data_IF_747949454336
#
_entry.id   IF_747949454336
#
_cell.length_a   1.000
_cell.length_b   1.000
_cell.length_c   1.000
_cell.angle_alpha   90.00
_cell.angle_beta   90.00
_cell.angle_gamma   90.00
#
_symmetry.space_group_name_H-M   'P 1'
#
loop_
_entity.id
_entity.type
_entity.pdbx_description
1 polymer ?
#
# COMPACT_ATOMS: atom_id res chain seq x y z
N UNK A 1 -15.60 7.71 -6.69
CA UNK A 1 -15.81 8.45 -5.18
C UNK A 1 -14.49 7.44 -4.52
N UNK A 2 -14.20 8.11 -3.61
CA UNK A 2 -13.04 7.26 -2.27
C UNK A 2 -13.51 5.53 -2.20
N UNK A 3 -14.98 5.53 -2.16
CA UNK A 3 -15.19 3.62 -1.94
C UNK A 3 -15.37 3.02 -3.30
N UNK A 4 -15.43 3.51 -4.72
CA UNK A 4 -16.10 3.42 -5.57
C UNK A 4 -15.22 1.50 -6.07
N UNK A 5 -14.38 2.08 -5.51
CA UNK A 5 -13.37 0.30 -6.27
C UNK A 5 -13.87 -0.74 -4.99
N UNK A 6 -13.94 -0.41 -3.74
CA UNK A 6 -14.02 -1.34 -2.27
C UNK A 6 -14.79 -2.48 -2.51
N UNK A 7 -13.37 -3.66 -2.53
CA UNK A 7 -14.29 -4.94 -2.21
C UNK A 7 -13.83 -5.66 -0.61
N UNK A 8 -15.04 -5.50 0.27
CA UNK A 8 -14.53 -5.90 2.10
C UNK A 8 -14.00 -7.36 1.45
N UNK A 9 -14.06 -7.80 0.97
CA UNK A 9 -13.76 -9.21 0.31
C UNK A 9 -12.15 -9.51 -0.32
N UNK A 10 -11.69 -8.60 -0.64
CA UNK A 10 -10.03 -8.10 -0.87
C UNK A 10 -9.43 -8.90 0.19
N UNK A 11 -8.12 -9.99 0.17
CA UNK A 11 -7.56 -10.63 0.92
C UNK A 11 -6.00 -9.72 1.27
N UNK A 12 -6.42 -8.31 0.83
CA UNK A 12 -5.08 -7.20 0.53
C UNK A 12 -5.50 -6.45 2.19
N UNK A 13 -6.73 -6.37 1.76
CA UNK A 13 -7.47 -6.25 3.46
C UNK A 13 -7.52 -6.20 4.91
N UNK A 14 -7.35 -7.54 4.92
CA UNK A 14 -6.94 -8.32 5.69
C UNK A 14 -5.31 -8.30 6.15
N UNK A 15 -4.60 -8.76 4.99
CA UNK A 15 -3.19 -8.47 5.34
C UNK A 15 -2.88 -7.17 6.01
N UNK A 16 -3.56 -6.03 5.65
CA UNK A 16 -2.68 -5.20 6.39
C UNK A 16 -3.46 -4.93 7.28
N UNK A 17 -4.57 -5.28 8.19
CA UNK A 17 -5.21 -5.33 9.33
C UNK A 17 -4.28 -6.12 10.02
N UNK A 18 -3.64 -7.23 9.66
CA UNK A 18 -2.77 -7.71 10.44
C UNK A 18 -1.51 -7.33 10.73
N UNK A 19 -1.07 -6.70 9.54
CA UNK A 19 0.29 -6.20 9.60
C UNK A 19 0.53 -5.05 10.78
N UNK A 20 -0.54 -4.46 11.36
CA UNK A 20 -0.88 -3.74 12.14
C UNK A 20 -0.82 -3.98 13.69
N UNK A 21 -0.92 -5.09 13.45
CA UNK A 21 -1.59 -5.86 15.09
C UNK A 21 -0.86 -7.08 15.47
N UNK A 22 -0.21 -7.60 14.06
CA UNK A 22 0.57 -9.35 14.75
C UNK A 22 2.37 -8.73 14.22
N UNK A 23 3.05 -8.76 15.47
CA UNK A 23 4.32 -8.06 15.49
C UNK A 23 4.99 -9.30 14.74
N UNK A 24 4.64 -10.58 14.80
CA UNK A 24 5.70 -11.29 13.90
C UNK A 24 5.17 -11.67 12.90
N UNK A 25 4.08 -11.46 12.22
CA UNK A 25 3.74 -10.99 11.11
C UNK A 25 4.24 -9.50 10.39
N UNK A 26 4.57 -9.16 10.78
CA UNK A 26 4.98 -7.68 10.63
C UNK A 26 6.62 -7.79 10.35
N UNK A 27 7.16 -8.14 11.33
CA UNK A 27 8.99 -8.57 11.48
C UNK A 27 9.04 -9.62 10.51
N UNK A 28 8.16 -10.75 9.66
CA UNK A 28 8.59 -11.42 8.49
C UNK A 28 8.38 -10.79 7.54
N UNK A 29 6.93 -9.82 7.13
CA UNK A 29 6.99 -9.08 6.12
C UNK A 29 8.05 -8.26 5.90
N UNK A 30 8.32 -7.37 6.42
CA UNK A 30 9.87 -6.67 6.98
C UNK A 30 11.07 -7.28 6.18
N UNK A 31 11.24 -8.45 6.56
CA UNK A 31 12.59 -9.21 6.21
C UNK A 31 12.33 -10.17 5.10
N UNK A 32 11.15 -10.86 5.09
CA UNK A 32 10.92 -12.02 3.85
C UNK A 32 9.56 -11.58 3.38
N UNK A 33 8.97 -10.49 2.89
CA UNK A 33 8.03 -9.68 1.74
C UNK A 33 7.45 -10.79 1.08
N UNK A 34 8.06 -11.21 0.46
CA UNK A 34 7.83 -12.67 -0.58
C UNK A 34 7.13 -13.54 -0.80
N UNK A 35 8.19 -14.01 0.91
CA UNK A 35 7.68 -15.22 1.73
C UNK A 35 6.45 -15.25 2.23
N UNK A 36 6.22 -14.12 2.91
CA UNK A 36 4.76 -13.61 3.72
C UNK A 36 3.88 -13.53 2.33
N UNK A 37 3.69 -13.08 1.52
CA UNK A 37 2.81 -12.85 0.22
C UNK A 37 2.49 -14.06 -0.35
N UNK A 38 3.75 -14.92 -0.39
CA UNK A 38 3.55 -16.37 -1.22
C UNK A 38 2.58 -17.48 -0.28
N UNK A 39 2.41 -17.17 0.98
CA UNK A 39 1.84 -17.75 1.96
C UNK A 39 0.64 -17.40 1.94
N UNK A 40 0.41 -16.04 2.21
CA UNK A 40 -0.79 -15.67 2.14
C UNK A 40 -1.97 -15.87 1.23
N UNK A 41 -3.32 -16.06 1.42
CA UNK A 41 -4.07 -16.21 0.42
C UNK A 41 -4.37 -15.44 -0.33
N UNK A 42 -3.68 -14.86 -1.04
CA UNK A 42 -3.70 -13.24 -1.97
C UNK A 42 -3.87 -14.06 -3.11
N UNK A 43 -5.26 -13.64 -4.48
CA UNK A 43 -4.85 -13.51 -5.98
C UNK A 43 -3.49 -13.11 -6.39
N UNK A 44 -2.89 -13.91 -7.46
CA UNK A 44 -1.99 -13.39 -7.69
C UNK A 44 -1.80 -12.02 -8.41
N UNK A 45 -2.89 -11.11 -8.69
CA UNK A 45 -2.86 -9.43 -9.34
C UNK A 45 -2.64 -8.92 -7.53
N UNK A 46 -3.26 -9.21 -6.55
CA UNK A 46 -3.08 -8.46 -5.56
C UNK A 46 -1.55 -8.75 -4.90
N UNK A 47 -1.09 -10.03 -4.87
CA UNK A 47 0.35 -10.05 -4.76
C UNK A 47 1.04 -9.46 -6.05
N UNK A 48 1.23 -9.03 -6.83
CA UNK A 48 1.94 -8.52 -7.76
C UNK A 48 1.82 -7.15 -7.60
N UNK A 49 0.32 -6.63 -7.20
CA UNK A 49 0.75 -5.28 -7.33
C UNK A 49 1.04 -5.06 -5.76
N UNK A 50 1.27 -5.47 -4.56
CA UNK A 50 2.11 -4.98 -3.69
C UNK A 50 3.80 -5.79 -3.86
N UNK A 51 4.07 -6.05 -4.69
CA UNK A 51 5.71 -6.01 -4.45
C UNK A 51 6.11 -5.77 -5.40
N UNK A 52 5.07 -4.86 -6.40
CA UNK A 52 5.23 -4.04 -7.69
C UNK A 52 5.52 -2.54 -6.87
N UNK A 53 4.44 -2.52 -5.85
CA UNK A 53 4.58 -1.00 -5.08
C UNK A 53 3.19 0.01 -6.25
N UNK A 54 2.12 -1.16 -6.59
CA UNK A 54 1.56 -0.49 -7.21
C UNK A 54 -0.07 -0.05 -6.30
N UNK A 55 0.12 1.08 -6.18
CA UNK A 55 -1.25 1.41 -4.95
C UNK A 55 -2.22 1.99 -5.87
N UNK A 56 -1.87 2.04 -7.32
CA UNK A 56 -3.26 2.03 -8.21
C UNK A 56 -4.07 0.87 -8.47
N UNK A 57 -3.66 -0.22 -8.81
CA UNK A 57 -3.79 -1.25 -9.10
C UNK A 57 -4.84 -2.16 -8.11
N UNK A 58 -3.83 -1.76 -7.21
CA UNK A 58 -4.43 -2.19 -5.49
C UNK A 58 -5.75 -1.34 -4.89
N UNK A 59 -5.83 0.32 -5.32
CA UNK A 59 -6.99 0.61 -4.87
C UNK A 59 -8.34 0.45 -6.26
N UNK A 60 -7.61 -0.18 -7.63
CA UNK A 60 -8.74 -0.56 -8.24
C UNK A 60 -9.28 -1.44 -8.54
N UNK A 61 -8.45 -3.23 -7.75
CA UNK A 61 -8.80 -4.68 -7.01
C UNK A 61 -9.87 -3.89 -5.93
N UNK A 62 -10.01 -3.01 -5.23
CA UNK A 62 -10.89 -2.76 -4.39
C UNK A 62 -9.91 -2.48 -2.68
N UNK A 63 -8.50 -2.33 -2.62
CA UNK A 63 -8.09 -2.32 -1.21
C UNK A 63 -8.80 -0.66 -0.80
N UNK A 64 -9.45 -0.33 0.10
CA UNK A 64 -9.50 0.58 1.01
C UNK A 64 -9.05 1.63 1.21
N UNK A 65 -9.14 2.79 0.73
CA UNK A 65 -7.99 3.72 0.33
C UNK A 65 -7.53 4.29 1.93
N UNK A 66 -8.06 4.01 2.87
CA UNK A 66 -7.12 4.10 4.39
C UNK A 66 -6.73 3.24 4.52
N UNK A 67 -6.52 1.73 4.39
CA UNK A 67 -5.65 0.90 4.40
C UNK A 67 -4.93 0.84 3.37
N UNK A 68 -4.92 1.20 2.21
CA UNK A 68 -3.72 1.81 1.50
C UNK A 68 -3.01 2.80 1.44
N UNK A 69 -2.88 3.66 2.37
CA UNK A 69 -2.46 4.46 3.32
C UNK A 69 -1.44 3.65 4.40
N UNK A 70 -2.03 2.84 4.91
CA UNK A 70 -1.60 2.27 6.11
C UNK A 70 -0.52 1.11 5.17
N UNK A 71 -0.41 0.01 4.34
CA UNK A 71 0.33 -0.06 3.08
C UNK A 71 1.49 0.58 2.79
N UNK A 72 1.07 1.32 2.52
CA UNK A 72 2.61 2.63 2.12
C UNK A 72 3.09 3.08 3.07
N UNK A 73 2.44 2.84 4.70
CA UNK A 73 3.75 3.53 6.05
C UNK A 73 4.65 2.42 6.35
N UNK A 74 3.72 1.21 5.95
CA UNK A 74 3.89 0.01 6.54
C UNK A 74 5.33 -0.38 5.31
N UNK A 75 5.12 -0.46 3.93
CA UNK A 75 6.46 -0.22 3.47
C UNK A 75 7.54 0.58 3.39
N UNK A 76 7.67 1.55 3.40
CA UNK A 76 8.09 2.76 3.48
C UNK A 76 8.67 3.41 5.22
N UNK A 77 7.83 2.86 5.99
CA UNK A 77 8.27 4.05 7.20
C UNK A 77 8.69 2.85 8.47
N UNK A 78 9.89 1.77 8.03
CA UNK A 78 10.31 1.34 9.71
C UNK A 78 11.30 2.43 9.90
N UNK A 79 11.44 2.96 11.07
CA UNK A 79 12.00 3.57 12.38
C UNK A 79 12.01 4.88 12.17
N UNK A 80 11.55 5.40 13.41
CA UNK A 80 11.75 6.72 13.61
C UNK A 80 10.70 8.33 12.31
N UNK A 81 10.78 7.58 11.21
CA UNK A 81 10.32 8.50 10.34
C UNK A 81 8.95 8.44 10.02
N UNK A 82 8.11 7.79 10.82
CA UNK A 82 6.53 7.37 10.74
C UNK A 82 5.72 8.59 10.36
N UNK A 83 6.71 10.14 9.87
CA UNK A 83 6.14 11.19 9.76
C UNK A 83 6.82 12.09 8.52
N UNK A 84 7.41 11.42 7.61
CA UNK A 84 7.91 11.87 6.51
C UNK A 84 7.51 11.91 5.24
N UNK A 85 7.67 12.52 4.06
CA UNK A 85 6.82 12.60 2.79
C UNK A 85 7.13 11.35 1.93
N UNK A 86 8.49 10.46 2.07
CA UNK A 86 8.49 9.51 1.33
C UNK A 86 7.07 8.52 1.39
N UNK A 87 6.80 7.98 2.00
CA UNK A 87 5.32 6.78 1.94
C UNK A 87 4.42 7.91 1.14
N UNK A 88 3.65 9.18 1.89
CA UNK A 88 3.32 9.49 0.82
C UNK A 88 3.41 10.08 -0.04
N UNK A 89 4.81 10.49 -1.09
CA UNK A 89 5.40 10.41 -2.09
C UNK A 89 5.01 9.49 -2.87
N UNK A 90 5.68 8.56 -2.38
CA UNK A 90 5.13 7.09 -3.40
C UNK A 90 3.70 6.83 -3.57
N UNK A 91 2.94 6.74 -2.40
CA UNK A 91 1.45 6.99 -2.45
C UNK A 91 1.22 7.69 -3.64
N UNK A 92 1.26 8.71 -3.68
CA UNK A 92 0.23 9.86 -4.35
C UNK A 92 1.09 9.90 -6.13
N UNK A 93 3.13 9.17 -6.15
CA UNK A 93 3.01 8.99 -7.46
C UNK A 93 2.32 8.36 -8.25
N UNK A 94 1.92 6.96 -7.31
CA UNK A 94 1.36 5.54 -8.16
C UNK A 94 0.14 6.23 -8.23
N UNK A 95 -0.59 6.81 -7.22
CA UNK A 95 -2.40 7.05 -7.92
C UNK A 95 -2.14 8.08 -8.94
N UNK A 96 -1.41 8.75 -8.94
CA UNK A 96 -1.27 10.07 -10.21
C UNK A 96 -0.57 9.84 -11.51
N UNK A 97 0.57 8.63 -11.43
CA UNK A 97 0.77 8.40 -12.83
C UNK A 97 1.71 9.37 -13.13
N UNK A 98 1.25 9.90 -14.63
CA UNK A 98 2.27 10.50 -15.00
C UNK A 98 1.85 12.63 -14.74
N UNK A 99 0.47 12.55 -14.21
CA UNK A 99 0.05 13.69 -13.29
C UNK A 99 0.35 13.67 -11.90
N UNK A 100 1.42 13.55 -11.66
CA UNK A 100 1.94 13.66 -10.56
C UNK A 100 3.05 14.81 -10.58
N UNK A 101 4.05 15.08 -11.71
CA UNK A 101 4.81 16.16 -11.92
C UNK A 101 4.24 17.61 -12.14
N UNK A 102 2.78 17.62 -12.48
CA UNK A 102 1.94 19.17 -12.93
C UNK A 102 1.29 19.26 -11.40
N UNK A 103 0.45 17.71 -10.69
CA UNK A 103 0.23 18.44 -9.29
C UNK A 103 1.31 18.73 -8.28
N UNK A 104 2.37 18.59 -8.37
CA UNK A 104 3.32 18.66 -7.59
C UNK A 104 3.91 20.04 -7.66
N UNK A 105 3.58 20.80 -8.71
CA UNK A 105 3.88 21.82 -9.46
C UNK A 105 2.59 23.14 -8.98
N UNK A 106 1.76 22.54 -8.57
CA UNK A 106 0.40 23.72 -8.61
C UNK A 106 0.67 23.81 -6.94
N UNK A 107 1.52 22.47 -6.33
CA UNK A 107 1.37 22.51 -4.36
C UNK A 107 2.60 23.09 -4.52
N UNK A 108 3.56 23.42 -5.15
CA UNK A 108 4.84 24.13 -4.85
C UNK A 108 4.50 25.87 -4.57
N UNK A 109 3.33 26.23 -5.58
CA UNK A 109 3.34 28.00 -5.20
C UNK A 109 2.48 28.46 -3.90
#
# INVERSE_FOLDING_TARGET
>A
MALEHFDPRLRANDLVQELKWDRELRARFETSEKEVLDAYPLTPAERTAILDRDFRALFELGLHPYLLGQLARLIYGTGEKAGTSGAATALIRSLLGDQYEAYMAERGE
#
